data_IF_646505170696
#
_entry.id   IF_646505170696
#
_cell.length_a   1.000
_cell.length_b   1.000
_cell.length_c   1.000
_cell.angle_alpha   90.00
_cell.angle_beta   90.00
_cell.angle_gamma   90.00
#
_symmetry.space_group_name_H-M   'P 1'
#
loop_
_entity.id
_entity.type
_entity.pdbx_description
1 polymer ?
#
# COMPACT_ATOMS: atom_id res chain seq x y z
N UNK A 1 -13.90 -29.36 19.43
CA UNK A 1 -13.12 -29.89 17.84
C UNK A 1 -11.94 -28.53 18.08
N UNK A 2 -10.50 -28.72 18.53
CA UNK A 2 -9.84 -28.47 18.71
C UNK A 2 -8.86 -28.31 17.44
N UNK A 3 -8.43 -26.86 17.24
CA UNK A 3 -7.39 -26.43 15.87
C UNK A 3 -5.98 -26.68 17.23
N UNK A 4 -5.55 -27.65 16.68
CA UNK A 4 -3.72 -27.65 17.03
C UNK A 4 -2.87 -26.74 15.60
N UNK A 5 -2.38 -26.33 15.79
CA UNK A 5 -1.35 -25.26 14.84
C UNK A 5 0.40 -25.95 15.23
N UNK A 6 0.76 -26.82 13.79
CA UNK A 6 2.09 -27.19 13.99
C UNK A 6 2.98 -26.39 14.24
N UNK A 7 4.77 -26.72 13.96
CA UNK A 7 5.36 -26.00 14.43
C UNK A 7 5.53 -24.60 13.19
N UNK A 8 5.60 -23.16 13.32
CA UNK A 8 5.96 -22.12 12.55
C UNK A 8 7.25 -22.96 11.22
N UNK A 9 6.44 -23.32 10.16
CA UNK A 9 7.54 -23.48 9.19
C UNK A 9 8.15 -22.45 9.02
N UNK A 10 9.72 -22.76 8.70
CA UNK A 10 10.94 -22.28 8.58
C UNK A 10 10.50 -21.01 7.12
N UNK A 11 10.45 -19.68 6.93
CA UNK A 11 9.72 -19.04 6.10
C UNK A 11 11.31 -18.65 5.34
N UNK A 12 11.25 -19.91 3.86
CA UNK A 12 12.34 -19.62 2.94
C UNK A 12 11.67 -19.84 1.84
N UNK A 13 10.23 -18.73 1.62
CA UNK A 13 9.85 -18.69 -0.10
C UNK A 13 11.60 -18.44 -1.08
N UNK A 14 11.42 -19.01 -1.84
CA UNK A 14 12.39 -18.24 -3.00
C UNK A 14 12.16 -17.07 -3.45
N UNK A 15 13.17 -16.28 -2.78
CA UNK A 15 12.95 -14.84 -3.73
C UNK A 15 13.53 -14.99 -5.29
N UNK A 16 12.42 -15.34 -5.85
CA UNK A 16 12.49 -15.95 -7.31
C UNK A 16 12.00 -13.96 -7.61
N UNK A 17 12.94 -13.19 -7.62
CA UNK A 17 12.36 -11.74 -8.58
C UNK A 17 11.60 -12.08 -9.67
N UNK A 18 10.48 -12.19 -9.68
CA UNK A 18 9.55 -12.08 -10.67
C UNK A 18 10.10 -11.30 -11.89
N UNK A 19 10.21 -11.25 -12.93
CA UNK A 19 10.95 -10.59 -14.42
C UNK A 19 10.20 -9.28 -14.55
N UNK A 20 9.04 -9.27 -14.37
CA UNK A 20 7.71 -8.15 -13.97
C UNK A 20 7.49 -7.52 -13.25
N UNK A 21 7.12 -6.45 -13.11
CA UNK A 21 6.00 -5.67 -12.07
C UNK A 21 4.56 -6.97 -11.55
N UNK A 22 4.44 -6.67 -10.66
CA UNK A 22 2.88 -7.03 -10.27
C UNK A 22 2.23 -6.43 -10.69
N UNK A 23 1.42 -7.00 -11.74
CA UNK A 23 -0.03 -5.90 -12.29
C UNK A 23 -1.52 -6.67 -11.94
N UNK A 24 -2.35 -5.73 -11.35
CA UNK A 24 -3.71 -6.36 -11.04
C UNK A 24 -4.98 -5.49 -12.25
N UNK A 25 -5.83 -6.11 -12.01
CA UNK A 25 -6.97 -5.55 -12.96
C UNK A 25 -8.37 -5.84 -12.30
N UNK A 26 -9.45 -5.18 -12.31
CA UNK A 26 -11.06 -5.83 -11.27
C UNK A 26 -11.52 -5.68 -12.58
N UNK A 27 -12.07 -6.43 -13.61
CA UNK A 27 -12.98 -5.66 -14.19
C UNK A 27 -12.62 -5.06 -15.13
N UNK A 28 -13.30 -3.92 -15.52
CA UNK A 28 -12.40 -3.27 -16.50
C UNK A 28 -11.91 -2.08 -15.71
N UNK A 29 -11.58 -1.72 -14.29
CA UNK A 29 -10.65 -1.23 -13.72
C UNK A 29 -9.75 -1.76 -13.37
N UNK A 30 -8.72 -0.99 -13.48
CA UNK A 30 -6.90 -0.88 -13.74
C UNK A 30 -6.72 -0.52 -12.12
N UNK A 31 -5.88 -1.37 -11.27
CA UNK A 31 -5.18 -0.90 -10.79
C UNK A 31 -4.23 0.36 -10.28
N UNK A 32 -4.13 0.98 -9.27
CA UNK A 32 -3.16 2.53 -9.42
C UNK A 32 -2.61 2.43 -8.26
N UNK A 33 -1.19 1.87 -8.35
CA UNK A 33 -0.31 1.97 -7.15
C UNK A 33 0.00 2.96 -6.53
N UNK A 34 -0.27 4.04 -5.84
CA UNK A 34 0.03 5.20 -5.55
C UNK A 34 1.49 4.99 -4.66
N UNK A 35 1.79 4.18 -4.12
CA UNK A 35 3.44 3.60 -4.09
C UNK A 35 4.21 4.20 -5.19
N UNK A 36 3.95 3.22 -6.17
CA UNK A 36 4.88 3.28 -7.15
C UNK A 36 4.67 5.22 -8.07
N UNK A 37 3.84 5.70 -7.93
CA UNK A 37 3.24 6.74 -8.35
C UNK A 37 4.28 7.92 -7.47
N UNK A 38 4.33 7.95 -6.60
CA UNK A 38 5.30 8.60 -5.87
C UNK A 38 6.83 7.80 -5.85
N UNK A 39 7.26 6.42 -6.05
CA UNK A 39 8.53 6.09 -5.97
C UNK A 39 8.68 6.59 -7.22
N UNK A 40 8.63 6.90 -8.30
CA UNK A 40 9.17 7.06 -9.93
C UNK A 40 9.32 8.52 -9.78
N UNK A 41 8.89 9.34 -9.09
CA UNK A 41 9.10 11.22 -9.01
C UNK A 41 10.22 11.36 -7.23
N UNK A 42 9.00 11.26 -6.38
CA UNK A 42 9.96 12.15 -5.22
C UNK A 42 10.86 10.51 -4.43
N UNK A 43 10.55 9.47 -4.37
CA UNK A 43 11.62 8.44 -4.37
C UNK A 43 12.75 8.07 -4.94
N UNK A 44 12.68 8.54 -6.42
CA UNK A 44 14.10 8.49 -7.22
C UNK A 44 14.92 9.77 -6.85
N UNK A 45 13.95 10.96 -6.39
CA UNK A 45 14.92 12.23 -6.63
C UNK A 45 15.73 12.49 -5.20
N UNK A 46 14.19 12.02 -4.31
CA UNK A 46 14.99 12.86 -2.89
C UNK A 46 15.31 12.07 -2.07
N UNK A 47 15.62 10.32 -2.91
CA UNK A 47 15.34 8.89 -1.48
C UNK A 47 15.03 8.53 -0.01
N UNK A 48 13.91 9.11 0.04
CA UNK A 48 12.89 9.45 0.44
C UNK A 48 11.97 8.25 0.92
N UNK A 49 11.83 7.20 2.10
CA UNK A 49 10.62 6.31 2.06
C UNK A 49 9.51 7.09 1.92
N UNK A 50 8.76 6.35 0.65
CA UNK A 50 7.55 6.91 0.13
C UNK A 50 6.71 6.03 0.69
N UNK A 51 6.42 5.63 1.82
CA UNK A 51 5.89 4.99 3.07
C UNK A 51 4.30 5.75 2.92
N UNK A 52 3.42 5.37 3.48
CA UNK A 52 2.21 6.60 3.29
C UNK A 52 2.27 7.18 4.91
N UNK A 53 2.54 7.29 5.54
CA UNK A 53 2.55 8.10 6.40
C UNK A 53 3.78 9.00 6.63
N UNK A 54 4.85 8.73 6.53
CA UNK A 54 6.25 9.65 6.31
C UNK A 54 5.35 10.45 5.00
N UNK A 55 4.93 10.29 4.02
CA UNK A 55 5.31 11.24 2.70
C UNK A 55 3.58 11.97 3.09
N UNK A 56 2.65 11.18 3.74
CA UNK A 56 1.36 12.36 4.00
C UNK A 56 1.74 13.70 5.08
N UNK A 57 2.65 13.13 5.87
CA UNK A 57 3.64 14.01 6.40
C UNK A 57 4.03 15.25 6.45
N UNK A 58 4.60 14.73 5.17
CA UNK A 58 5.44 15.96 4.02
C UNK A 58 4.99 16.54 3.14
N UNK A 59 3.77 16.21 2.98
CA UNK A 59 2.68 16.82 2.12
C UNK A 59 1.82 17.74 3.29
N UNK A 60 1.47 17.76 4.64
CA UNK A 60 1.25 18.47 5.55
C UNK A 60 -0.33 18.02 5.25
N UNK A 61 -0.17 16.67 5.63
CA UNK A 61 -1.31 15.79 5.90
C UNK A 61 -1.61 15.35 7.33
N UNK A 62 -2.20 15.03 8.24
CA UNK A 62 -2.23 14.31 9.33
C UNK A 62 -2.79 13.37 9.89
N UNK A 63 -1.53 12.32 9.43
CA UNK A 63 -2.21 10.35 10.01
C UNK A 63 -2.50 10.37 10.91
N UNK A 64 -3.39 9.53 11.26
CA UNK A 64 -3.58 8.78 12.68
C UNK A 64 -2.49 7.84 12.46
N UNK A 65 -1.79 7.37 14.08
CA UNK A 65 -0.64 6.45 14.24
C UNK A 65 -1.01 5.85 14.77
N UNK A 66 -0.82 4.64 15.37
CA UNK A 66 -1.37 3.08 16.04
C UNK A 66 0.10 2.80 16.19
N UNK A 67 0.47 2.07 17.04
CA UNK A 67 1.57 1.28 17.39
C UNK A 67 1.44 0.08 16.71
N UNK A 68 1.99 -0.45 16.13
CA UNK A 68 2.08 -1.72 14.94
C UNK A 68 2.23 -3.08 15.56
N UNK A 69 2.67 -3.16 16.65
CA UNK A 69 3.41 -4.14 17.13
C UNK A 69 2.17 -4.82 18.46
N UNK A 70 1.43 -3.68 18.82
CA UNK A 70 0.09 -3.57 19.24
C UNK A 70 -1.86 -3.57 18.78
N UNK A 71 -1.28 -3.42 17.08
CA UNK A 71 -2.24 -3.00 16.83
C UNK A 71 -3.44 -4.06 16.89
N UNK A 72 -3.58 -5.55 17.14
CA UNK A 72 -4.53 -6.63 17.68
C UNK A 72 -4.94 -5.99 19.03
N UNK A 73 -4.45 -5.46 19.77
CA UNK A 73 -4.72 -4.63 20.96
C UNK A 73 -5.83 -3.23 20.66
N UNK A 74 -5.78 -2.87 19.61
CA UNK A 74 -6.84 -2.01 18.92
C UNK A 74 -8.35 -2.18 19.58
N UNK A 75 -8.75 -1.19 20.13
CA UNK A 75 -10.31 -1.32 20.16
C UNK A 75 -10.90 -1.28 18.67
N UNK A 76 -12.18 -1.49 18.26
CA UNK A 76 -13.22 -1.60 16.87
C UNK A 76 -12.83 -0.32 16.17
N UNK A 77 -13.35 0.80 17.48
CA UNK A 77 -12.91 2.24 17.13
C UNK A 77 -11.75 2.82 16.37
N UNK A 78 -10.91 2.40 16.89
CA UNK A 78 -9.42 2.72 17.07
C UNK A 78 -8.85 2.64 15.43
N UNK A 79 -9.27 0.70 15.82
CA UNK A 79 -9.29 0.34 14.24
C UNK A 79 -10.08 0.83 13.19
N UNK A 80 -11.08 1.34 13.49
CA UNK A 80 -11.78 2.11 12.25
C UNK A 80 -11.54 3.18 11.57
N UNK A 81 -11.12 3.98 13.03
CA UNK A 81 -10.20 5.30 12.52
C UNK A 81 -8.75 5.09 12.16
N UNK A 82 -8.14 4.32 12.34
CA UNK A 82 -6.89 4.00 11.88
C UNK A 82 -6.82 3.55 10.10
N UNK A 83 -8.07 2.82 10.08
CA UNK A 83 -8.10 1.73 8.50
C UNK A 83 -8.66 3.42 7.61
N UNK A 84 -9.39 4.50 8.04
CA UNK A 84 -10.41 5.14 7.60
C UNK A 84 -9.69 6.31 7.26
N UNK A 85 -8.46 6.61 7.86
CA UNK A 85 -7.43 7.39 7.46
C UNK A 85 -6.06 6.99 6.55
N UNK A 86 -6.05 5.79 6.81
CA UNK A 86 -4.95 5.70 5.73
C UNK A 86 -5.78 5.53 4.19
N UNK A 87 -7.00 4.88 4.01
CA UNK A 87 -7.36 5.16 2.85
C UNK A 87 -8.43 6.18 3.09
N UNK A 88 -8.42 7.09 3.20
CA UNK A 88 -8.45 9.09 3.01
C UNK A 88 -7.31 9.40 2.58
N UNK A 89 -5.61 8.99 3.11
CA UNK A 89 -4.59 9.73 2.89
C UNK A 89 -4.26 8.90 1.32
N UNK A 90 -4.55 7.85 1.34
CA UNK A 90 -4.29 7.20 0.10
C UNK A 90 -4.85 7.80 -1.06
N UNK A 91 -6.20 8.06 -0.92
CA UNK A 91 -6.92 9.02 -1.83
C UNK A 91 -6.61 10.29 -2.43
N UNK A 92 -6.18 10.88 -1.51
CA UNK A 92 -5.87 12.32 -1.37
C UNK A 92 -4.64 12.42 -1.94
N UNK A 93 -3.45 11.34 -1.18
CA UNK A 93 -2.54 11.17 -2.13
C UNK A 93 -2.37 11.14 -3.69
N UNK A 94 -2.73 10.47 -4.48
CA UNK A 94 -3.25 9.69 -5.37
C UNK A 94 -4.01 11.16 -6.06
N UNK A 95 -4.82 11.82 -5.61
CA UNK A 95 -5.77 12.95 -5.90
C UNK A 95 -4.66 14.03 -6.02
N UNK A 96 -4.03 14.42 -5.69
CA UNK A 96 -2.83 15.46 -5.82
C UNK A 96 -1.88 14.97 -7.09
N UNK A 97 -1.97 14.34 -7.14
CA UNK A 97 -1.10 13.20 -8.68
C UNK A 97 -1.70 13.14 -9.75
N UNK A 98 -3.15 13.10 -10.08
CA UNK A 98 -4.01 12.73 -11.21
C UNK A 98 -3.64 12.97 -12.45
N UNK A 99 -3.23 14.17 -13.00
CA UNK A 99 -2.28 14.44 -13.85
C UNK A 99 -1.50 13.28 -14.33
N UNK A 100 -0.49 12.42 -13.69
CA UNK A 100 0.46 11.63 -13.93
C UNK A 100 -0.41 10.19 -13.41
N UNK A 101 -1.21 9.85 -12.74
CA UNK A 101 -1.99 8.77 -12.13
C UNK A 101 -1.78 7.84 -13.40
N UNK A 102 -2.53 8.20 -14.59
CA UNK A 102 -3.30 7.20 -15.75
C UNK A 102 -1.95 6.64 -16.21
N UNK A 103 -0.74 6.95 -16.60
CA UNK A 103 0.26 6.63 -16.84
C UNK A 103 1.14 5.44 -15.90
N UNK A 104 0.43 5.43 -14.75
CA UNK A 104 0.96 4.58 -13.16
C UNK A 104 -0.01 3.45 -13.27
N UNK A 105 -0.93 4.00 -13.86
CA UNK A 105 -2.18 2.17 -14.05
C UNK A 105 -1.79 1.29 -14.66
N UNK A 106 -1.87 -0.06 -13.81
CA UNK A 106 -1.41 -1.62 -14.52
C UNK A 106 -1.87 -1.90 -15.60
N UNK A 107 -1.25 -2.18 -16.69
CA UNK A 107 -1.61 -2.31 -17.78
C UNK A 107 -2.63 -3.85 -17.58
N UNK A 108 -3.98 -3.70 -18.13
CA UNK A 108 -4.75 -4.51 -18.28
C UNK A 108 -4.27 -6.06 -18.33
N UNK A 109 -4.48 -7.07 -17.14
CA UNK A 109 -4.05 -8.61 -17.03
C UNK A 109 -5.12 -8.81 -18.52
N UNK A 110 -4.90 -9.80 -19.21
CA UNK A 110 -5.81 -10.23 -20.48
C UNK A 110 -5.85 -12.00 -19.71
N UNK A 111 -6.95 -12.09 -19.02
CA UNK A 111 -7.20 -13.03 -18.43
C UNK A 111 -7.40 -14.65 -19.80
N UNK A 112 -6.61 -15.17 -20.67
CA UNK A 112 -6.49 -16.07 -21.26
C UNK A 112 -7.44 -17.10 -20.78
#
# INVERSE_FOLDING_TARGET
MSLQFGPAESSRWPAARHPRPYACSWGEHRHLDGYQLYRADLGRQFKISCGLKPLSRMLGLSPVEVDRTQIHHLSEQEMHEYVASDARLARELVARRMPLAFAHCDVPVLTH
#
